data_IF_739018757691
#
_entry.id   IF_739018757691
#
_cell.length_a   1.000
_cell.length_b   1.000
_cell.length_c   1.000
_cell.angle_alpha   90.00
_cell.angle_beta   90.00
_cell.angle_gamma   90.00
#
_symmetry.space_group_name_H-M   'P 1'
#
loop_
_entity.id
_entity.type
_entity.pdbx_description
1 polymer ?
#
# COMPACT_ATOMS: atom_id res chain seq x y z
N UNK A 1 34.88 -11.56 -8.62
CA UNK A 1 33.79 -11.44 -7.83
C UNK A 1 33.12 -10.14 -8.35
N UNK A 2 32.92 -10.13 -9.87
CA UNK A 2 32.43 -8.52 -10.51
C UNK A 2 31.05 -8.97 -10.25
N UNK A 3 30.23 -8.18 -9.57
CA UNK A 3 28.97 -7.54 -9.40
C UNK A 3 28.67 -6.81 -10.16
N UNK A 4 28.10 -6.58 -11.27
CA UNK A 4 27.47 -6.24 -12.76
C UNK A 4 26.82 -4.68 -11.72
N UNK A 5 27.31 -3.80 -12.74
CA UNK A 5 27.34 -2.60 -12.00
C UNK A 5 25.92 -1.81 -12.98
N UNK A 6 25.43 -3.03 -14.02
CA UNK A 6 24.54 -2.69 -14.91
C UNK A 6 23.43 -2.76 -13.92
N UNK A 7 23.13 -3.41 -12.88
CA UNK A 7 21.59 -3.23 -11.96
C UNK A 7 21.30 -1.82 -11.37
N UNK A 8 22.35 -0.96 -11.41
CA UNK A 8 22.04 0.23 -10.77
C UNK A 8 21.56 1.50 -12.15
N UNK A 9 21.72 1.26 -13.29
CA UNK A 9 21.90 1.60 -14.31
C UNK A 9 20.44 1.98 -15.27
N UNK A 10 19.71 1.18 -14.64
CA UNK A 10 18.27 1.10 -15.22
C UNK A 10 16.99 1.76 -14.04
N UNK A 11 17.37 2.36 -13.37
CA UNK A 11 16.75 3.56 -12.14
C UNK A 11 16.72 4.48 -12.55
N UNK A 12 17.12 5.17 -13.74
CA UNK A 12 17.51 6.36 -14.32
C UNK A 12 16.87 6.86 -15.01
N UNK A 13 15.70 6.81 -15.68
CA UNK A 13 14.99 7.60 -16.23
C UNK A 13 13.23 7.10 -16.22
N UNK A 14 13.00 8.43 -15.58
CA UNK A 14 11.42 8.69 -15.53
C UNK A 14 11.50 9.53 -16.72
N UNK A 15 10.77 8.88 -17.80
CA UNK A 15 10.28 10.24 -18.66
C UNK A 15 9.09 10.52 -19.09
N UNK A 16 9.51 12.12 -18.03
CA UNK A 16 8.20 12.77 -18.66
C UNK A 16 7.38 13.30 -19.69
N UNK A 17 7.59 12.83 -20.05
CA UNK A 17 7.24 12.76 -21.73
C UNK A 17 5.97 11.96 -22.84
N UNK A 18 6.12 10.64 -21.66
CA UNK A 18 4.71 9.58 -21.59
C UNK A 18 3.60 10.28 -21.12
N UNK A 19 2.52 9.94 -21.55
CA UNK A 19 1.32 10.17 -21.31
C UNK A 19 0.71 9.50 -20.00
N UNK A 20 1.96 8.74 -19.16
CA UNK A 20 1.69 8.12 -17.90
C UNK A 20 2.20 9.60 -16.62
N UNK A 21 1.71 9.51 -15.60
CA UNK A 21 1.39 10.39 -14.81
C UNK A 21 3.24 10.26 -14.31
N UNK A 22 3.56 10.96 -13.86
CA UNK A 22 5.32 10.87 -13.27
C UNK A 22 5.13 9.55 -11.41
N UNK A 23 3.85 9.76 -11.26
CA UNK A 23 3.98 9.12 -9.90
C UNK A 23 3.34 7.38 -10.69
N UNK A 24 2.65 7.54 -11.33
CA UNK A 24 2.50 5.84 -11.90
C UNK A 24 3.89 5.00 -12.65
N UNK A 25 4.50 6.08 -13.30
CA UNK A 25 5.88 5.52 -13.34
C UNK A 25 6.70 4.79 -12.30
N UNK A 26 6.17 6.20 -11.40
CA UNK A 26 7.69 5.63 -9.84
C UNK A 26 6.03 4.20 -8.89
N UNK A 27 5.60 3.98 -8.95
CA UNK A 27 4.42 3.17 -8.51
C UNK A 27 4.90 1.77 -9.40
N UNK A 28 4.91 1.49 -10.61
CA UNK A 28 5.26 0.45 -11.81
C UNK A 28 7.28 0.28 -11.33
N UNK A 29 7.51 1.28 -11.49
CA UNK A 29 9.23 0.94 -11.19
C UNK A 29 9.17 0.10 -9.80
N UNK A 30 8.57 0.24 -8.87
CA UNK A 30 8.88 0.05 -7.13
C UNK A 30 7.92 -1.50 -7.35
N UNK A 31 6.65 -1.69 -7.66
CA UNK A 31 6.36 -2.82 -7.88
C UNK A 31 7.03 -3.94 -8.46
N UNK A 32 7.93 -3.42 -9.89
CA UNK A 32 8.78 -4.13 -10.59
C UNK A 32 10.48 -4.57 -10.08
N UNK A 33 10.75 -3.74 -8.82
CA UNK A 33 11.93 -4.02 -8.16
C UNK A 33 11.15 -5.05 -6.91
N UNK A 34 10.07 -4.66 -6.24
CA UNK A 34 9.62 -5.34 -4.85
C UNK A 34 9.67 -7.20 -5.27
N UNK A 35 9.12 -7.09 -6.41
CA UNK A 35 8.39 -8.29 -7.06
C UNK A 35 9.68 -9.30 -7.28
N UNK A 36 11.00 -8.37 -7.50
CA UNK A 36 12.49 -9.23 -7.63
C UNK A 36 12.92 -9.81 -6.22
N UNK A 37 12.62 -9.15 -5.46
CA UNK A 37 13.24 -9.82 -4.12
C UNK A 37 12.67 -10.91 -3.58
N UNK A 38 11.02 -11.41 -3.75
CA UNK A 38 10.06 -12.15 -3.88
C UNK A 38 11.05 -13.78 -3.07
N UNK A 39 11.57 -14.33 -4.82
CA UNK A 39 12.52 -15.81 -4.63
C UNK A 39 13.57 -15.16 -3.39
N UNK A 40 14.58 -14.57 -3.55
CA UNK A 40 15.63 -14.48 -2.28
C UNK A 40 15.02 -14.23 -0.97
N UNK A 41 13.88 -13.72 -0.74
CA UNK A 41 12.89 -13.50 0.37
C UNK A 41 12.89 -14.95 1.27
N UNK A 42 12.13 -15.44 -0.02
CA UNK A 42 11.32 -16.91 0.36
C UNK A 42 12.54 -17.72 0.16
N UNK A 43 13.79 -18.10 -0.39
CA UNK A 43 14.90 -18.87 0.02
C UNK A 43 15.51 -18.65 1.61
N UNK A 44 15.56 -17.74 2.42
CA UNK A 44 15.91 -17.00 3.22
C UNK A 44 14.83 -17.39 4.62
N UNK A 45 13.79 -17.28 4.00
CA UNK A 45 12.86 -18.01 5.05
C UNK A 45 12.32 -19.32 5.10
N UNK A 46 12.73 -19.72 4.40
CA UNK A 46 12.54 -21.25 4.36
C UNK A 46 13.86 -21.93 5.10
N UNK A 47 15.26 -21.45 4.84
CA UNK A 47 16.34 -21.72 5.47
C UNK A 47 16.07 -21.40 7.31
N UNK A 48 15.45 -20.41 7.64
CA UNK A 48 15.19 -19.79 8.63
C UNK A 48 14.12 -20.84 9.52
N UNK A 49 12.86 -21.21 8.77
CA UNK A 49 11.78 -22.20 9.20
C UNK A 49 11.97 -23.34 9.31
N UNK A 50 13.11 -24.16 8.97
CA UNK A 50 13.60 -25.43 8.91
C UNK A 50 14.47 -25.67 9.84
N UNK A 51 15.16 -24.47 10.09
CA UNK A 51 16.02 -24.32 11.86
C UNK A 51 15.58 -24.21 12.75
N UNK A 52 14.60 -23.24 12.70
CA UNK A 52 13.55 -23.23 13.76
C UNK A 52 12.35 -24.44 14.28
N UNK A 53 12.08 -25.24 12.92
CA UNK A 53 11.64 -26.21 12.93
C UNK A 53 12.71 -27.52 13.97
N UNK A 54 13.51 -27.67 13.19
CA UNK A 54 14.97 -28.51 13.98
C UNK A 54 14.90 -28.10 15.26
N UNK A 55 15.02 -26.95 15.96
CA UNK A 55 14.86 -26.05 17.04
C UNK A 55 13.84 -27.08 17.96
N UNK A 56 12.48 -26.46 16.88
CA UNK A 56 11.30 -26.69 17.75
C UNK A 56 11.17 -28.50 18.18
N UNK A 57 11.45 -28.86 17.29
CA UNK A 57 11.26 -30.54 17.31
C UNK A 57 12.35 -31.32 18.64
N UNK A 58 13.61 -30.68 18.52
CA UNK A 58 14.49 -31.50 19.27
C UNK A 58 14.05 -30.70 20.88
N UNK A 59 13.82 -29.57 21.27
CA UNK A 59 13.36 -29.00 22.37
C UNK A 59 11.45 -29.80 22.89
N UNK A 60 10.97 -30.15 21.98
CA UNK A 60 9.21 -30.52 22.01
C UNK A 60 9.87 -31.94 22.51
N UNK A 61 10.40 -32.76 21.91
CA UNK A 61 10.20 -34.08 21.66
C UNK A 61 11.86 -34.75 23.27
N UNK A 62 12.47 -33.60 23.20
CA UNK A 62 13.58 -33.93 24.43
C UNK A 62 13.10 -33.70 25.98
N UNK A 63 11.96 -32.98 26.00
CA UNK A 63 11.25 -32.29 27.15
C UNK A 63 10.17 -33.75 27.32
N UNK A 64 9.63 -34.34 26.36
CA UNK A 64 8.98 -35.06 26.48
C UNK A 64 9.82 -36.71 26.93
N UNK A 65 10.72 -37.18 26.61
CA UNK A 65 11.84 -38.07 26.84
C UNK A 65 11.56 -37.52 28.55
N UNK A 66 12.61 -36.30 29.04
CA UNK A 66 12.73 -36.27 30.11
C UNK A 66 11.37 -36.20 31.20
N UNK A 67 10.20 -35.89 30.89
CA UNK A 67 8.77 -36.20 32.22
C UNK A 67 8.37 -37.39 31.73
N UNK A 68 9.15 -38.33 30.81
CA UNK A 68 9.17 -39.80 31.02
C UNK A 68 7.03 -40.00 30.47
N UNK A 69 6.91 -39.00 29.11
CA UNK A 69 5.44 -39.04 28.61
C UNK A 69 5.37 -40.54 28.29
N UNK A 70 3.91 -40.69 27.91
CA UNK A 70 2.97 -42.16 27.34
C UNK A 70 3.24 -42.43 26.18
N UNK A 71 2.83 -42.99 25.82
CA UNK A 71 2.69 -43.55 24.15
C UNK A 71 1.96 -42.26 23.70
N UNK A 72 0.85 -42.66 24.20
CA UNK A 72 -0.40 -41.75 23.65
C UNK A 72 0.09 -40.11 23.81
N UNK A 73 0.37 -39.99 24.78
CA UNK A 73 0.88 -38.19 24.62
C UNK A 73 1.91 -38.03 23.42
N UNK A 74 2.73 -39.13 23.44
CA UNK A 74 3.61 -38.66 22.40
C UNK A 74 3.37 -38.50 20.98
N UNK A 75 1.92 -39.58 20.59
CA UNK A 75 1.35 -39.51 19.69
C UNK A 75 0.70 -38.18 18.94
N UNK A 76 -0.16 -37.98 20.12
CA UNK A 76 -0.79 -36.61 20.05
C UNK A 76 -0.09 -35.33 19.69
N UNK A 77 1.12 -34.90 20.73
CA UNK A 77 2.18 -34.08 20.47
C UNK A 77 3.14 -34.36 18.57
N UNK A 78 3.06 -35.22 18.44
CA UNK A 78 3.64 -35.17 17.21
C UNK A 78 2.63 -35.28 15.81
N UNK A 79 1.55 -35.69 16.19
CA UNK A 79 0.81 -35.20 15.56
C UNK A 79 0.03 -33.56 15.21
N UNK A 80 0.15 -32.85 16.55
CA UNK A 80 -0.55 -31.49 16.46
C UNK A 80 1.25 -30.71 15.94
N UNK A 81 2.21 -31.43 16.31
CA UNK A 81 3.64 -30.61 15.52
C UNK A 81 3.62 -31.13 13.87
N UNK A 82 3.21 -32.19 13.37
CA UNK A 82 3.16 -31.95 12.21
C UNK A 82 2.40 -31.15 11.58
N UNK A 83 1.26 -31.36 11.98
CA UNK A 83 -0.31 -30.11 11.58
C UNK A 83 0.52 -28.89 11.49
N UNK A 84 1.41 -28.77 12.64
CA UNK A 84 1.26 -27.03 12.59
C UNK A 84 2.26 -26.51 12.12
N UNK A 85 3.24 -27.38 11.71
CA UNK A 85 4.62 -27.65 10.83
C UNK A 85 4.19 -27.59 9.47
N UNK A 86 3.40 -28.02 8.78
CA UNK A 86 2.47 -28.41 8.05
C UNK A 86 1.73 -27.10 7.34
N UNK A 87 1.63 -26.52 8.19
CA UNK A 87 0.28 -25.18 7.53
C UNK A 87 1.40 -24.34 7.58
N UNK A 88 2.16 -23.99 8.55
CA UNK A 88 2.90 -22.62 8.12
C UNK A 88 4.16 -23.05 6.94
N UNK A 89 4.05 -24.23 6.68
CA UNK A 89 5.12 -24.70 5.38
C UNK A 89 4.44 -24.34 4.48
N UNK A 90 3.12 -24.80 4.06
CA UNK A 90 2.23 -24.93 3.11
C UNK A 90 1.71 -22.95 3.11
N UNK A 91 2.01 -21.94 4.12
CA UNK A 91 1.71 -20.96 3.78
C UNK A 91 2.91 -19.94 3.54
N UNK A 92 4.18 -20.59 3.88
CA UNK A 92 5.08 -20.04 2.90
C UNK A 92 5.31 -20.59 1.83
N UNK A 93 5.45 -21.67 1.41
CA UNK A 93 5.69 -22.01 -0.18
C UNK A 93 4.24 -21.51 -1.01
N UNK A 94 3.18 -21.36 -0.40
CA UNK A 94 2.36 -20.65 -1.53
C UNK A 94 2.59 -19.29 -1.25
N UNK A 95 3.30 -18.59 -0.63
CA UNK A 95 3.35 -17.40 -0.51
C UNK A 95 3.43 -16.78 -1.96
N UNK A 96 4.64 -17.66 -2.82
CA UNK A 96 5.05 -17.76 -3.96
C UNK A 96 4.55 -17.90 -5.10
N UNK A 97 3.99 -19.34 -5.00
CA UNK A 97 3.68 -20.03 -6.10
C UNK A 97 2.31 -19.84 -6.63
N UNK A 98 1.03 -18.35 -6.32
CA UNK A 98 0.43 -18.51 -6.99
C UNK A 98 -1.00 -17.89 -5.77
N UNK A 99 -0.77 -18.55 -5.09
CA UNK A 99 -1.49 -18.43 -3.58
C UNK A 99 -1.50 -17.56 -2.93
N UNK A 100 -0.37 -16.31 -2.81
CA UNK A 100 0.09 -15.01 -1.43
C UNK A 100 -1.09 -14.89 -0.92
N UNK A 101 -1.44 -15.38 -0.23
CA UNK A 101 -2.77 -14.98 0.87
C UNK A 101 -2.70 -13.87 1.57
N UNK A 102 -1.50 -12.75 1.29
CA UNK A 102 -1.36 -12.11 2.03
C UNK A 102 -1.53 -10.80 1.05
N UNK A 103 -1.19 -11.21 -0.49
CA UNK A 103 -1.82 -10.62 -1.79
C UNK A 103 -2.68 -10.38 -2.06
N UNK A 104 -3.63 -11.64 -1.88
CA UNK A 104 -4.90 -11.94 -2.01
C UNK A 104 -5.62 -11.16 -0.90
N UNK A 105 -5.37 -11.01 0.35
CA UNK A 105 -6.08 -9.93 0.93
C UNK A 105 -6.11 -8.52 0.80
N UNK A 106 -5.01 -8.09 0.22
CA UNK A 106 -4.50 -7.10 0.10
C UNK A 106 -5.08 -6.42 -1.36
N UNK A 107 -5.10 -7.12 -2.37
CA UNK A 107 -5.61 -6.61 -3.66
C UNK A 107 -6.97 -7.15 -3.50
N UNK A 108 -7.59 -7.74 -2.90
CA UNK A 108 -9.15 -8.14 -2.42
C UNK A 108 -9.92 -7.09 -1.80
N UNK A 109 -8.89 -6.43 -0.90
CA UNK A 109 -9.62 -4.95 -0.55
C UNK A 109 -9.09 -3.66 -1.12
N UNK A 110 -8.46 -4.00 -1.92
CA UNK A 110 -8.00 -2.20 -3.10
C UNK A 110 -9.45 -2.54 -3.89
N UNK A 111 -9.31 -3.89 -4.58
CA UNK A 111 -10.48 -4.16 -5.41
C UNK A 111 -11.85 -3.65 -4.90
N UNK A 112 -12.62 -3.96 -3.80
CA UNK A 112 -13.34 -3.71 -3.04
C UNK A 112 -13.09 -2.25 -3.12
N UNK A 113 -12.73 -1.52 -2.64
CA UNK A 113 -12.30 -0.33 -2.10
C UNK A 113 -12.73 0.44 -3.30
N UNK A 114 -11.65 -0.19 -4.64
CA UNK A 114 -12.46 0.75 -5.67
C UNK A 114 -13.51 0.46 -6.43
N UNK A 115 -14.34 -0.91 -6.38
CA UNK A 115 -15.16 -1.29 -6.78
C UNK A 115 -16.77 -0.20 -5.90
N UNK A 116 -16.50 -0.50 -4.81
CA UNK A 116 -17.43 0.30 -3.94
C UNK A 116 -17.19 2.14 -4.10
N UNK A 117 -16.21 2.59 -4.25
CA UNK A 117 -16.06 3.87 -4.31
C UNK A 117 -16.54 4.10 -6.08
N UNK A 118 -16.65 3.48 -7.01
CA UNK A 118 -17.04 3.87 -8.60
C UNK A 118 -15.98 4.06 -9.44
N UNK A 119 -14.84 3.74 -8.64
CA UNK A 119 -13.34 4.21 -9.74
C UNK A 119 -13.28 3.14 -10.58
N UNK A 120 -12.96 4.07 -11.93
CA UNK A 120 -12.65 3.25 -12.80
C UNK A 120 -11.31 2.58 -12.95
N UNK A 121 -11.64 1.16 -13.69
CA UNK A 121 -10.50 0.35 -13.41
C UNK A 121 -9.25 0.86 -14.00
N UNK A 122 -7.95 1.30 -13.00
CA UNK A 122 -7.04 2.12 -13.72
C UNK A 122 -6.77 3.41 -13.26
N UNK A 123 -7.98 4.23 -12.65
CA UNK A 123 -8.13 5.19 -11.75
C UNK A 123 -6.72 5.30 -10.86
N UNK A 124 -5.83 6.02 -11.17
CA UNK A 124 -4.76 5.94 -10.44
C UNK A 124 -4.56 7.00 -9.88
N UNK A 125 -3.71 6.95 -8.63
CA UNK A 125 -3.19 8.16 -7.78
C UNK A 125 -2.48 9.66 -7.97
N UNK A 126 -3.12 9.27 -9.24
CA UNK A 126 -2.56 10.74 -10.77
C UNK A 126 -4.25 11.34 -10.57
N UNK A 127 -4.91 10.83 -10.52
CA UNK A 127 -6.35 11.74 -10.54
C UNK A 127 -6.69 12.66 -9.60
N UNK A 128 -6.20 12.15 -8.39
CA UNK A 128 -6.32 13.68 -7.29
C UNK A 128 -5.11 14.50 -7.78
N UNK A 129 -4.38 14.45 -8.24
CA UNK A 129 -2.91 15.32 -8.62
C UNK A 129 -3.56 16.02 -9.86
N UNK A 130 -4.12 15.22 -10.61
CA UNK A 130 -4.77 16.09 -12.16
C UNK A 130 -6.40 17.14 -12.30
N UNK A 131 -6.64 16.34 -10.63
CA UNK A 131 -7.84 17.25 -10.89
C UNK A 131 -7.67 18.75 -9.86
N UNK A 132 -6.15 19.08 -9.27
CA UNK A 132 -5.56 20.10 -8.71
C UNK A 132 -5.22 20.33 -9.90
N UNK A 133 -4.30 19.92 -10.34
CA UNK A 133 -3.44 20.79 -11.83
C UNK A 133 -4.83 21.88 -12.50
N UNK A 134 -5.87 20.54 -12.79
CA UNK A 134 -7.11 21.07 -13.87
C UNK A 134 -7.62 22.47 -12.41
N UNK A 135 -7.51 22.50 -11.52
CA UNK A 135 -8.47 23.45 -10.91
C UNK A 135 -7.28 24.75 -11.08
N UNK A 136 -5.16 24.24 -10.68
CA UNK A 136 -4.59 25.48 -11.17
C UNK A 136 -4.82 26.12 -12.61
N UNK A 137 -4.65 25.53 -13.39
CA UNK A 137 -4.75 25.59 -14.49
C UNK A 137 -5.79 26.33 -15.01
N UNK A 138 -7.18 26.13 -14.61
CA UNK A 138 -8.34 27.41 -14.79
C UNK A 138 -8.52 28.32 -13.86
N UNK A 139 -7.46 28.34 -13.11
CA UNK A 139 -7.32 30.10 -12.35
C UNK A 139 -6.11 30.83 -12.75
N UNK A 140 -5.32 30.06 -13.83
CA UNK A 140 -3.90 30.81 -14.13
C UNK A 140 -4.86 31.15 -15.54
N UNK A 141 -5.69 30.62 -16.17
CA UNK A 141 -6.34 31.08 -17.81
C UNK A 141 -7.33 31.90 -17.17
N UNK A 142 -7.85 32.32 -16.61
CA UNK A 142 -8.69 33.00 -16.28
C UNK A 142 -8.60 34.30 -15.21
N UNK A 143 -7.07 34.60 -15.69
CA UNK A 143 -6.51 35.28 -14.78
C UNK A 143 -6.63 37.05 -15.41
N UNK A 144 -7.25 37.86 -15.33
CA UNK A 144 -7.53 39.11 -15.87
C UNK A 144 -6.45 40.56 -15.66
N UNK A 145 -6.04 41.26 -16.32
CA UNK A 145 -5.35 42.33 -16.12
C UNK A 145 -5.91 43.59 -15.47
N UNK A 146 -7.54 43.39 -15.48
CA UNK A 146 -8.72 44.58 -15.30
C UNK A 146 -8.50 44.52 -13.50
N UNK A 147 -8.37 43.40 -12.84
CA UNK A 147 -8.76 43.28 -11.32
C UNK A 147 -7.29 42.18 -11.35
N UNK A 148 -5.72 42.76 -10.93
CA UNK A 148 -4.77 42.18 -10.39
C UNK A 148 -4.80 41.92 -9.15
N UNK A 149 -5.18 42.17 -8.20
CA UNK A 149 -5.18 41.82 -6.51
C UNK A 149 -6.47 40.37 -6.84
N UNK A 150 -7.69 40.39 -7.10
CA UNK A 150 -7.91 39.47 -6.99
C UNK A 150 -8.02 38.21 -7.64
N UNK A 151 -7.00 38.66 -8.98
CA UNK A 151 -6.19 37.01 -10.07
C UNK A 151 -5.22 36.57 -9.05
N UNK A 152 -3.78 37.75 -8.09
CA UNK A 152 -3.22 36.90 -6.97
C UNK A 152 -4.18 36.25 -6.38
N UNK A 153 -5.12 36.32 -5.41
CA UNK A 153 -5.92 35.89 -4.89
C UNK A 153 -6.19 34.29 -5.02
N UNK A 154 -6.74 34.37 -6.11
CA UNK A 154 -7.29 33.30 -7.06
C UNK A 154 -5.69 32.29 -6.90
N UNK A 155 -5.15 32.96 -7.45
CA UNK A 155 -3.67 32.23 -8.18
C UNK A 155 -2.86 31.19 -6.72
N UNK A 156 -3.04 31.80 -5.42
CA UNK A 156 -2.84 31.65 -4.35
C UNK A 156 -3.52 31.04 -3.49
N UNK A 157 -4.72 30.84 -3.64
CA UNK A 157 -5.61 29.87 -2.83
C UNK A 157 -5.57 28.43 -3.78
N UNK A 158 -5.69 29.07 -4.97
CA UNK A 158 -5.49 27.50 -5.96
C UNK A 158 -4.03 26.68 -5.72
N UNK A 159 -2.75 27.62 -5.48
CA UNK A 159 -1.66 26.61 -5.04
C UNK A 159 -1.94 26.31 -3.97
N UNK A 160 -2.59 26.50 -2.81
CA UNK A 160 -2.89 25.68 -1.48
C UNK A 160 -3.62 24.67 -2.06
N UNK A 161 -4.19 24.46 -2.80
CA UNK A 161 -5.55 23.38 -3.10
C UNK A 161 -4.23 22.35 -3.91
N UNK A 162 -3.84 23.25 -4.81
CA UNK A 162 -2.81 21.89 -5.45
C UNK A 162 -2.07 21.08 -4.18
N UNK A 163 -0.74 21.52 -3.58
CA UNK A 163 -0.56 21.30 -2.81
C UNK A 163 -0.99 20.75 -1.58
N UNK A 164 -2.32 20.53 -1.06
CA UNK A 164 -3.05 19.75 -0.15
C UNK A 164 -3.41 18.20 -1.16
N UNK A 165 -3.70 18.85 -2.14
CA UNK A 165 -4.18 17.64 -3.01
C UNK A 165 -2.74 16.45 -3.36
N UNK A 166 -1.75 17.09 -3.57
CA UNK A 166 -0.58 16.54 -3.82
C UNK A 166 0.08 15.67 -2.76
N UNK A 167 -0.40 16.13 -1.81
CA UNK A 167 0.57 15.64 0.07
C UNK A 167 -0.72 14.55 0.11
N UNK A 168 -2.04 14.23 -0.45
CA UNK A 168 -3.23 13.21 -0.32
C UNK A 168 -2.66 12.63 -1.55
N UNK A 169 -2.23 12.41 -2.41
CA UNK A 169 -2.01 11.50 -3.46
C UNK A 169 -0.41 10.81 -2.66
N UNK A 170 0.36 11.75 -2.65
CA UNK A 170 1.52 11.07 -1.29
C UNK A 170 1.52 10.13 -1.00
N UNK A 171 0.67 10.68 0.54
CA UNK A 171 -0.17 9.15 1.33
C UNK A 171 -0.55 7.86 0.79
N UNK A 172 -1.30 8.35 -0.18
CA UNK A 172 -2.12 6.98 -1.61
C UNK A 172 -0.77 6.18 -2.10
N UNK A 173 -0.24 6.83 -2.48
CA UNK A 173 1.44 6.19 -3.10
C UNK A 173 2.52 5.57 -1.95
N UNK A 174 2.39 5.99 -0.79
CA UNK A 174 3.30 5.54 -0.20
C UNK A 174 2.29 4.45 1.32
N UNK A 175 1.09 4.10 1.07
CA UNK A 175 0.32 3.56 1.69
C UNK A 175 0.55 2.05 0.43
N UNK A 176 0.47 2.47 -0.83
CA UNK A 176 0.29 1.07 -1.92
C UNK A 176 1.67 0.68 -1.54
N UNK A 177 2.91 1.82 -1.77
CA UNK A 177 4.24 0.92 -1.40
C UNK A 177 4.35 -0.07 -0.42
N UNK A 178 3.97 1.06 0.58
CA UNK A 178 4.16 -0.15 1.94
C UNK A 178 3.47 -1.50 1.89
N UNK A 179 2.25 -1.90 0.92
CA UNK A 179 1.59 -2.72 0.99
C UNK A 179 2.35 -3.89 0.31
N UNK A 180 2.83 -3.47 -0.66
CA UNK A 180 3.89 -4.17 -1.74
C UNK A 180 5.07 -4.34 -1.21
N UNK A 181 5.42 -4.04 0.12
CA UNK A 181 6.56 -4.24 0.82
C UNK A 181 6.36 -5.40 1.33
N UNK A 182 5.18 -4.87 2.30
CA UNK A 182 4.54 -6.02 2.54
C UNK A 182 4.30 -7.81 2.70
N UNK A 183 3.89 -7.47 1.45
CA UNK A 183 3.24 -8.48 0.28
C UNK A 183 4.21 -9.30 0.58
N UNK A 184 5.60 -8.61 -0.46
CA UNK A 184 6.64 -9.31 -1.03
C UNK A 184 7.72 -9.42 0.17
N UNK A 185 8.50 -8.72 0.98
CA UNK A 185 9.40 -8.60 1.88
C UNK A 185 8.49 -9.58 3.55
N UNK A 186 7.37 -9.07 3.51
CA UNK A 186 6.72 -9.62 3.92
C UNK A 186 6.72 -11.20 4.71
N UNK A 187 6.54 -11.94 3.70
CA UNK A 187 7.29 -13.12 3.20
C UNK A 187 8.11 -13.84 4.59
N UNK A 188 9.03 -13.29 4.76
CA UNK A 188 10.18 -13.68 5.37
C UNK A 188 9.57 -13.91 7.24
N UNK A 189 8.56 -13.06 7.80
CA UNK A 189 8.06 -13.16 8.68
C UNK A 189 7.41 -14.69 8.96
N UNK A 190 6.95 -15.28 7.48
CA UNK A 190 6.37 -16.79 8.00
C UNK A 190 7.16 -17.89 8.56
N UNK A 191 8.36 -17.13 8.39
CA UNK A 191 9.78 -18.39 8.51
C UNK A 191 9.56 -18.72 9.58
N UNK A 192 8.98 -17.65 10.89
CA UNK A 192 9.14 -17.50 11.85
C UNK A 192 8.14 -18.51 12.30
N UNK A 193 7.02 -18.99 11.75
CA UNK A 193 6.15 -19.68 12.26
C UNK A 193 6.75 -21.78 12.20
N UNK A 194 8.16 -21.71 12.16
CA UNK A 194 8.69 -23.26 12.13
C UNK A 194 8.73 -23.29 13.77
N UNK A 195 8.47 -22.45 14.94
CA UNK A 195 8.50 -22.66 15.97
C UNK A 195 7.33 -22.15 16.57
N UNK A 196 7.05 -23.19 17.76
CA UNK A 196 5.71 -22.37 18.55
C UNK A 196 6.04 -21.33 19.01
N UNK A 197 7.10 -20.93 19.84
CA UNK A 197 7.35 -19.56 20.90
C UNK A 197 7.74 -18.64 19.76
N UNK A 198 8.16 -18.72 18.15
CA UNK A 198 8.07 -17.38 17.45
C UNK A 198 6.75 -17.29 16.47
N UNK A 199 5.79 -18.38 16.84
CA UNK A 199 4.73 -18.06 15.86
C UNK A 199 4.21 -16.97 15.71
N UNK A 200 3.75 -16.34 17.02
CA UNK A 200 3.25 -14.88 17.32
C UNK A 200 3.80 -13.81 16.27
N UNK A 201 4.90 -14.01 15.52
CA UNK A 201 5.46 -13.07 14.93
C UNK A 201 4.83 -13.04 13.42
N UNK A 202 4.59 -14.54 13.01
CA UNK A 202 3.84 -15.11 11.52
C UNK A 202 2.76 -14.51 11.53
N UNK A 203 1.55 -14.48 12.84
CA UNK A 203 0.18 -14.36 13.31
C UNK A 203 0.31 -12.63 13.29
N UNK A 204 1.31 -11.85 13.67
CA UNK A 204 1.09 -10.45 13.56
C UNK A 204 1.79 -10.22 12.49
N UNK A 205 2.12 -10.26 11.02
CA UNK A 205 2.53 -10.25 10.05
C UNK A 205 1.10 -10.36 9.41
N UNK A 206 0.37 -11.23 9.93
CA UNK A 206 -1.41 -11.18 9.35
C UNK A 206 -1.59 -10.33 9.47
N UNK A 207 -1.81 -9.91 10.97
CA UNK A 207 -2.75 -8.50 11.53
C UNK A 207 -2.15 -7.34 10.63
N UNK A 208 -0.65 -7.48 10.24
CA UNK A 208 -0.32 -6.29 9.65
C UNK A 208 -0.80 -5.78 8.43
N UNK A 209 -1.16 -7.19 7.68
CA UNK A 209 -1.61 -7.34 6.19
C UNK A 209 -3.20 -7.17 6.26
N UNK A 210 -3.62 -7.60 7.00
CA UNK A 210 -5.19 -6.80 7.09
C UNK A 210 -5.07 -5.47 7.92
N UNK A 211 -4.97 -5.03 8.93
CA UNK A 211 -4.36 -3.81 8.41
C UNK A 211 -4.45 -3.00 7.26
N UNK A 212 -3.04 -2.78 7.13
CA UNK A 212 -2.68 -2.41 5.65
C UNK A 212 -4.14 -2.38 4.53
N UNK A 213 -4.31 -3.80 4.15
CA UNK A 213 -5.41 -3.78 3.51
C UNK A 213 -6.64 -2.59 3.61
N UNK A 214 -7.03 -2.79 5.10
CA UNK A 214 -8.33 -2.19 5.35
C UNK A 214 -8.13 -0.78 5.09
N UNK A 215 -7.06 -0.25 5.31
CA UNK A 215 -6.18 1.41 5.19
C UNK A 215 -6.58 1.47 3.72
N UNK A 216 -5.93 0.61 3.01
CA UNK A 216 -6.11 1.13 1.50
C UNK A 216 -7.73 0.92 1.12
N UNK A 217 -8.42 0.08 1.63
CA UNK A 217 -10.05 0.09 1.13
C UNK A 217 -10.60 1.35 1.99
N UNK A 218 -10.22 1.37 3.06
CA UNK A 218 -11.13 3.09 3.88
C UNK A 218 -10.54 4.07 2.98
N UNK A 219 -9.29 3.77 2.62
CA UNK A 219 -8.72 5.19 1.87
C UNK A 219 -9.36 5.68 0.42
N UNK A 220 -9.25 4.29 -0.66
CA UNK A 220 -9.71 4.54 -1.40
C UNK A 220 -11.41 4.45 -1.60
N UNK A 221 -12.01 4.42 -0.81
CA UNK A 221 -13.52 4.97 -0.71
C UNK A 221 -13.72 6.53 -0.08
N UNK A 222 -12.71 6.88 0.32
CA UNK A 222 -12.55 8.26 0.73
C UNK A 222 -11.62 9.04 -0.13
N UNK A 223 -11.30 8.83 -0.58
CA UNK A 223 -10.68 9.35 -2.35
C UNK A 223 -11.68 9.16 -3.50
N UNK A 224 -12.59 8.21 -3.54
CA UNK A 224 -13.53 8.19 -4.20
C UNK A 224 -14.30 9.35 -4.17
N UNK A 225 -14.89 9.25 -2.93
CA UNK A 225 -16.22 10.64 -2.44
C UNK A 225 -16.07 11.82 -2.79
N UNK A 226 -14.01 12.04 -2.55
CA UNK A 226 -13.33 13.41 -2.41
C UNK A 226 -13.16 13.87 -3.38
N UNK A 227 -12.86 12.67 -4.47
CA UNK A 227 -12.96 13.30 -6.17
C UNK A 227 -13.65 13.74 -6.97
N UNK A 228 -15.00 13.05 -6.40
CA UNK A 228 -16.36 13.40 -7.16
C UNK A 228 -17.23 14.43 -6.94
N UNK A 229 -16.91 14.70 -5.11
CA UNK A 229 -17.14 16.04 -4.81
C UNK A 229 -16.28 17.38 -5.19
N UNK A 230 -14.68 17.22 -5.43
CA UNK A 230 -13.84 18.06 -5.92
C UNK A 230 -14.75 18.25 -7.61
N UNK A 231 -14.48 17.23 -8.37
CA UNK A 231 -14.79 17.72 -9.41
C UNK A 231 -16.54 18.01 -9.57
N UNK A 232 -17.21 17.60 -8.97
CA UNK A 232 -18.76 18.44 -9.03
C UNK A 232 -18.36 19.99 -8.76
N UNK A 233 -17.40 20.46 -7.79
CA UNK A 233 -17.15 21.75 -7.45
C UNK A 233 -16.14 22.38 -8.95
N UNK A 234 -15.41 21.75 -9.13
CA UNK A 234 -14.63 21.99 -10.79
C UNK A 234 -15.60 22.65 -11.44
N UNK A 235 -16.81 21.47 -11.96
CA UNK A 235 -17.66 22.06 -13.07
C UNK A 235 -18.95 23.16 -12.65
N UNK A 236 -19.04 23.07 -11.20
CA UNK A 236 -19.64 24.27 -11.51
C UNK A 236 -19.22 25.44 -11.44
N UNK A 237 -17.84 25.54 -11.04
CA UNK A 237 -16.48 26.99 -11.44
C UNK A 237 -17.48 27.50 -13.19
N UNK A 238 -18.01 28.33 -13.11
CA UNK A 238 -18.62 28.87 -14.65
C UNK A 238 -17.06 29.07 -15.08
N UNK A 239 -17.04 29.15 -16.29
CA UNK A 239 -15.92 29.06 -17.17
C UNK A 239 -15.66 30.24 -17.75
N UNK A 240 -16.13 31.31 -16.97
CA UNK A 240 -15.78 32.90 -16.76
C UNK A 240 -15.92 33.75 -15.93
N UNK A 241 -16.23 33.31 -14.68
CA UNK A 241 -15.56 33.94 -13.60
C UNK A 241 -15.01 33.21 -12.28
N UNK A 242 -14.11 33.51 -11.96
CA UNK A 242 -13.17 32.71 -10.74
C UNK A 242 -14.06 33.65 -9.57
N UNK A 243 -15.35 33.06 -8.66
CA UNK A 243 -15.35 33.46 -7.39
C UNK A 243 -14.48 33.06 -6.76
N UNK A 244 -14.23 34.07 -5.78
CA UNK A 244 -13.45 33.69 -4.79
C UNK A 244 -14.00 32.60 -3.34
N UNK A 245 -15.04 33.12 -3.49
CA UNK A 245 -16.46 32.32 -2.56
C UNK A 245 -16.32 30.63 -3.16
N UNK A 246 -16.12 30.40 -4.17
CA UNK A 246 -16.07 29.01 -4.52
C UNK A 246 -15.28 28.41 -4.35
N UNK A 247 -14.01 28.91 -4.74
CA UNK A 247 -12.40 28.51 -4.38
C UNK A 247 -12.22 28.62 -2.75
N UNK A 248 -12.65 29.47 -2.35
CA UNK A 248 -12.40 29.01 -0.78
C UNK A 248 -13.18 27.94 0.21
N UNK A 249 -14.39 27.89 -0.37
CA UNK A 249 -15.55 26.33 -0.44
C UNK A 249 -14.03 24.78 -0.91
N UNK A 250 -13.81 25.42 -1.84
CA UNK A 250 -12.77 24.20 -2.14
C UNK A 250 -11.28 23.97 -1.33
N UNK A 251 -11.17 25.15 -1.17
CA UNK A 251 -10.43 25.19 0.10
C UNK A 251 -10.13 24.64 1.46
N UNK A 252 -11.45 25.04 2.03
CA UNK A 252 -11.81 24.49 3.19
C UNK A 252 -11.97 22.62 2.80
N UNK A 253 -13.15 22.08 1.71
CA UNK A 253 -13.01 21.52 1.43
C UNK A 253 -11.98 20.09 1.27
N UNK A 254 -10.86 20.97 0.66
CA UNK A 254 -9.13 20.04 0.15
C UNK A 254 -8.47 19.72 1.47
N UNK A 255 -8.76 20.53 2.51
CA UNK A 255 -8.16 20.86 4.22
C UNK A 255 -8.61 19.23 4.73
N UNK A 256 -10.39 19.61 4.59
CA UNK A 256 -11.22 18.77 5.45
C UNK A 256 -10.68 17.04 4.85
N UNK A 257 -10.69 16.81 3.75
CA UNK A 257 -10.27 15.97 3.01
C UNK A 257 -8.96 15.42 3.07
N UNK A 258 -7.80 16.47 3.33
CA UNK A 258 -6.87 16.14 3.64
C UNK A 258 -6.70 15.99 5.42
N UNK A 259 -7.25 16.46 6.19
CA UNK A 259 -7.56 15.86 7.38
C UNK A 259 -8.20 14.48 7.45
N UNK A 260 -8.80 14.58 6.85
CA UNK A 260 -9.73 12.83 6.96
C UNK A 260 -8.81 12.25 6.80
N UNK A 261 -8.19 11.96 5.45
CA UNK A 261 -7.27 10.81 5.40
C UNK A 261 -6.24 10.85 6.45
N UNK A 262 -5.64 12.24 6.95
CA UNK A 262 -4.40 11.52 7.97
C UNK A 262 -5.07 11.04 8.66
N UNK A 263 -6.38 11.16 9.42
CA UNK A 263 -6.57 10.67 10.38
C UNK A 263 -7.12 9.41 10.82
N UNK A 264 -6.88 8.72 9.24
CA UNK A 264 -7.30 7.23 8.86
C UNK A 264 -6.65 6.17 9.82
N UNK A 265 -7.37 5.17 10.91
CA UNK A 265 -6.81 4.81 11.76
C UNK A 265 -5.64 3.71 11.63
N UNK A 266 -4.63 3.71 12.34
CA UNK A 266 -3.56 2.85 11.48
C UNK A 266 -4.09 1.03 11.62
#
# INVERSE_FOLDING_TARGET
MCLSTSAFAELSYIDPTSNQSVLDQVVQKFGGKVRSWKNIIQAAAERLFWTLVLISMVWTFGMMLLRKADIADFFAEFTRFIIFTGLYFWLLTNAVSGHNIAGTIILSMEDLGRTAAGLPQGASHSSVIDTGILIWTQATNNLTLLQPVDSLIAMMISLIILVVLAVIAVNMLLLMISSWVLMYAGIFFLGFGGARWTTDIAINYFKTVLSIGVQLFVMLLIVGIGSDLLTSFYTKMGKNVLNYEELAVMLIFSIAFFVLISKLPP
#
